data_IF_196312630030
#
_entry.id   IF_196312630030
#
_cell.length_a   1.000
_cell.length_b   1.000
_cell.length_c   1.000
_cell.angle_alpha   90.00
_cell.angle_beta   90.00
_cell.angle_gamma   90.00
#
_symmetry.space_group_name_H-M   'P 1'
#
loop_
_entity.id
_entity.type
_entity.pdbx_description
1 polymer ?
#
# COMPACT_ATOMS: atom_id res chain seq x y z
N UNK A 1 -6.58 11.55 7.41
CA UNK A 1 -6.00 12.87 6.48
C UNK A 1 -5.40 12.08 4.96
N UNK A 2 -6.12 12.36 4.23
CA UNK A 2 -5.37 12.86 2.53
C UNK A 2 -5.42 13.88 2.27
N UNK A 3 -5.92 14.97 2.79
CA UNK A 3 -5.94 16.09 1.98
C UNK A 3 -4.90 16.70 3.14
N UNK A 4 -3.96 16.57 3.75
CA UNK A 4 -3.27 17.34 4.40
C UNK A 4 -3.41 17.23 6.05
N UNK A 5 -2.56 17.66 6.78
CA UNK A 5 -3.15 18.16 8.43
C UNK A 5 -2.58 18.71 8.96
N UNK A 6 -2.86 20.00 9.85
CA UNK A 6 -1.74 20.98 10.37
C UNK A 6 -1.15 21.47 9.73
N UNK A 7 -0.66 22.18 8.18
CA UNK A 7 0.13 22.55 7.96
C UNK A 7 0.77 21.59 6.66
N UNK A 8 1.06 19.98 7.07
CA UNK A 8 1.36 18.96 6.12
C UNK A 8 -0.03 19.04 4.59
N UNK A 9 0.94 18.77 3.78
CA UNK A 9 0.13 18.64 2.26
C UNK A 9 -0.37 17.52 2.44
N UNK A 10 -1.79 17.09 1.58
CA UNK A 10 -2.15 16.21 1.37
C UNK A 10 -1.21 15.31 -0.02
N UNK A 11 -1.42 13.88 0.53
CA UNK A 11 -1.03 13.19 -0.22
C UNK A 11 -1.51 13.24 -2.08
N UNK A 12 -0.34 12.62 -3.02
CA UNK A 12 -1.09 12.38 -4.56
C UNK A 12 -2.38 11.58 -4.62
N UNK A 13 -2.82 11.47 -4.55
CA UNK A 13 -4.50 10.35 -4.29
C UNK A 13 -4.09 9.91 -6.02
N UNK A 14 -3.63 10.48 -7.17
CA UNK A 14 -3.73 9.53 -8.04
C UNK A 14 -2.85 8.16 -7.75
N UNK A 15 -1.36 8.78 -7.42
CA UNK A 15 -0.58 7.68 -7.32
C UNK A 15 -0.82 6.81 -6.41
N UNK A 16 -1.38 7.18 -4.91
CA UNK A 16 -2.06 6.30 -3.82
C UNK A 16 -3.03 5.26 -4.59
N UNK A 17 -3.75 5.90 -5.45
CA UNK A 17 -4.91 4.82 -6.43
C UNK A 17 -4.14 4.36 -6.84
N UNK A 18 -2.95 4.44 -7.35
CA UNK A 18 -2.32 3.21 -8.67
C UNK A 18 -1.66 2.32 -7.78
N UNK A 19 -1.05 2.58 -6.69
CA UNK A 19 -0.60 1.75 -5.23
C UNK A 19 -1.69 0.53 -5.35
N UNK A 20 -2.71 1.34 -4.90
CA UNK A 20 -3.71 0.48 -4.76
C UNK A 20 -4.34 -0.35 -5.42
N UNK A 21 -4.25 0.28 -7.08
CA UNK A 21 -4.28 -0.88 -8.38
C UNK A 21 -3.85 -2.09 -8.23
N UNK A 22 -2.42 -1.38 -8.47
CA UNK A 22 -1.11 -2.90 -8.29
C UNK A 22 -1.09 -3.34 -7.15
N UNK A 23 -1.64 -2.91 -6.04
CA UNK A 23 -1.31 -3.73 -4.81
C UNK A 23 -2.78 -5.12 -5.05
N UNK A 24 -3.82 -5.02 -5.55
CA UNK A 24 -4.59 -5.74 -5.91
C UNK A 24 -4.06 -6.37 -7.14
N UNK A 25 -3.14 -6.37 -8.03
CA UNK A 25 -3.17 -7.14 -9.40
C UNK A 25 -2.02 -7.93 -8.74
N UNK A 26 -1.10 -7.52 -7.53
CA UNK A 26 0.17 -8.95 -6.67
C UNK A 26 -0.55 -9.46 -6.23
N UNK A 27 -2.30 -9.09 -5.54
CA UNK A 27 -2.63 -10.35 -5.06
C UNK A 27 -3.66 -11.36 -6.21
N UNK A 28 -3.74 -10.48 -6.68
CA UNK A 28 -4.81 -11.12 -8.44
C UNK A 28 -4.27 -12.48 -9.32
N UNK A 29 -2.30 -11.91 -9.11
CA UNK A 29 -1.59 -12.79 -10.01
C UNK A 29 -0.77 -13.62 -8.58
N UNK A 30 -1.29 -13.83 -7.58
CA UNK A 30 -0.83 -14.51 -6.25
C UNK A 30 -1.47 -15.18 -5.85
N UNK A 31 -2.25 -16.06 -6.29
CA UNK A 31 -3.71 -16.77 -5.08
C UNK A 31 -3.36 -17.36 -3.80
N UNK A 32 -1.82 -17.56 -4.07
CA UNK A 32 -1.14 -18.52 -2.98
C UNK A 32 -0.90 -17.44 -1.73
N UNK A 33 -1.36 -16.11 -1.75
CA UNK A 33 -1.75 -15.41 -0.49
C UNK A 33 -2.60 -15.17 -0.31
N UNK A 34 -3.20 -15.30 1.08
CA UNK A 34 -4.34 -15.52 1.02
C UNK A 34 -4.90 -14.50 2.00
N UNK A 35 -3.93 -13.77 2.41
CA UNK A 35 -4.00 -12.36 3.24
C UNK A 35 -2.15 -11.65 3.19
N UNK A 36 -2.83 -10.11 3.15
CA UNK A 36 -1.30 -9.03 2.82
C UNK A 36 -1.79 -8.13 3.46
N UNK A 37 -1.15 -7.46 4.72
CA UNK A 37 -1.05 -6.12 5.34
C UNK A 37 0.17 -5.39 5.00
N UNK A 38 -0.11 -4.22 4.79
CA UNK A 38 0.46 -3.26 4.52
C UNK A 38 0.71 -2.15 6.03
N UNK A 39 1.58 -2.12 6.63
CA UNK A 39 1.03 -1.97 7.92
C UNK A 39 2.79 -1.50 8.71
N UNK A 40 2.95 -0.41 9.22
CA UNK A 40 2.97 1.05 8.44
C UNK A 40 2.92 1.39 6.85
N UNK A 41 1.86 1.76 6.52
CA UNK A 41 2.08 2.34 5.04
C UNK A 41 2.48 3.71 4.93
N UNK A 42 3.25 4.35 5.09
CA UNK A 42 3.75 5.83 5.22
C UNK A 42 3.89 6.58 4.22
N UNK A 43 3.34 7.90 3.76
CA UNK A 43 3.47 8.50 3.09
C UNK A 43 4.71 9.24 2.58
N UNK A 44 6.09 9.33 1.68
CA UNK A 44 6.81 9.96 1.66
C UNK A 44 6.61 11.14 0.89
N UNK A 45 6.72 12.42 1.76
CA UNK A 45 6.60 14.03 0.72
C UNK A 45 8.05 14.08 -0.08
N UNK A 46 8.94 13.85 0.39
CA UNK A 46 10.02 13.84 -0.18
C UNK A 46 10.20 13.19 -2.20
N UNK A 47 10.26 12.15 -1.60
CA UNK A 47 9.67 11.06 -2.64
C UNK A 47 7.99 11.01 -3.49
N UNK A 48 7.51 12.01 -2.65
CA UNK A 48 6.19 11.86 -3.24
C UNK A 48 5.11 10.40 -3.95
N UNK A 49 5.79 9.28 -2.98
CA UNK A 49 4.86 8.01 -3.07
C UNK A 49 4.92 7.52 -1.66
N UNK A 50 4.29 6.30 -1.97
CA UNK A 50 4.01 5.52 -0.49
C UNK A 50 5.08 4.30 -0.02
N UNK A 51 5.74 4.25 0.68
CA UNK A 51 6.44 3.37 1.54
C UNK A 51 6.16 2.80 2.46
N UNK A 52 6.60 1.31 1.96
CA UNK A 52 6.09 0.01 3.34
C UNK A 52 7.08 0.30 3.72
N UNK A 53 6.87 -0.05 5.13
CA UNK A 53 7.86 0.03 6.11
C UNK A 53 7.95 -1.44 6.79
N UNK A 54 6.87 -1.97 6.46
CA UNK A 54 6.76 -3.22 7.34
C UNK A 54 5.55 -3.87 6.47
N UNK A 55 5.93 -4.96 6.37
CA UNK A 55 4.45 -6.24 5.59
C UNK A 55 4.82 -7.73 5.89
N UNK A 56 3.03 -8.10 6.16
CA UNK A 56 2.90 -9.09 6.61
C UNK A 56 1.95 -10.03 5.64
N UNK A 57 2.64 -11.26 4.97
CA UNK A 57 1.42 -12.10 4.08
C UNK A 57 1.41 -13.23 4.63
N UNK A 58 0.36 -14.25 4.76
CA UNK A 58 -0.38 -15.25 5.12
C UNK A 58 -0.15 -16.08 3.81
N UNK A 59 0.18 -17.55 3.73
CA UNK A 59 0.15 -18.06 2.45
C UNK A 59 -0.38 -19.29 2.58
N UNK A 60 -1.34 -19.55 2.03
CA UNK A 60 -2.36 -20.71 2.25
C UNK A 60 -1.28 -22.51 1.28
N UNK A 61 -1.12 -22.86 2.54
CA UNK A 61 -0.21 -24.35 1.96
C UNK A 61 -1.58 -25.13 1.32
N UNK A 62 -1.01 -25.45 -0.03
CA UNK A 62 -2.06 -26.32 -1.24
C UNK A 62 -2.25 -27.75 -0.47
N UNK A 63 -3.05 -28.25 -0.44
CA UNK A 63 -3.58 -29.65 0.20
C UNK A 63 -3.11 -30.80 -0.66
#
# INVERSE_FOLDING_TARGET
MLDGFRGQPGIDRSRFARLMVNFGRLLHHHPEISEMDLNPLVWSAEQNQAVVVDARATIRQAI
#
